data_IF_120317430436
#
_entry.id   IF_120317430436
#
_cell.length_a   1.000
_cell.length_b   1.000
_cell.length_c   1.000
_cell.angle_alpha   90.00
_cell.angle_beta   90.00
_cell.angle_gamma   90.00
#
_symmetry.space_group_name_H-M   'P 1'
#
loop_
_entity.id
_entity.type
_entity.pdbx_description
1 polymer ?
#
# COMPACT_ATOMS: atom_id res chain seq x y z
N UNK A 1 75.31 -23.64 -29.98
CA UNK A 1 75.03 -22.76 -30.49
C UNK A 1 73.57 -22.24 -30.31
N UNK A 2 72.60 -21.04 -29.78
CA UNK A 2 71.85 -20.65 -29.49
C UNK A 2 70.70 -20.60 -30.79
N UNK A 3 69.64 -21.02 -30.47
CA UNK A 3 68.30 -20.21 -30.83
C UNK A 3 66.86 -20.89 -30.40
N UNK A 4 65.65 -20.55 -29.01
CA UNK A 4 64.64 -19.29 -29.39
C UNK A 4 63.84 -19.66 -30.08
N UNK A 5 62.85 -19.35 -29.22
CA UNK A 5 61.30 -19.04 -29.43
C UNK A 5 60.50 -20.21 -30.82
N UNK A 6 59.53 -20.77 -30.14
CA UNK A 6 57.90 -20.62 -30.10
C UNK A 6 56.87 -21.43 -29.48
N UNK A 7 56.21 -20.83 -28.64
CA UNK A 7 54.63 -20.93 -28.76
C UNK A 7 54.33 -22.68 -28.42
N UNK A 8 53.31 -22.80 -28.18
CA UNK A 8 51.79 -22.62 -28.02
C UNK A 8 51.63 -23.65 -26.60
N UNK A 9 50.45 -22.26 -26.13
CA UNK A 9 49.79 -22.06 -25.33
C UNK A 9 48.71 -22.60 -25.50
N UNK A 10 48.07 -23.99 -24.29
CA UNK A 10 46.73 -23.92 -24.27
C UNK A 10 45.30 -24.06 -25.29
N UNK A 11 45.30 -25.19 -25.09
CA UNK A 11 43.49 -25.11 -25.93
C UNK A 11 43.23 -26.78 -25.27
N UNK A 12 42.58 -27.11 -24.51
CA UNK A 12 41.25 -27.54 -24.40
C UNK A 12 40.72 -28.19 -22.72
N UNK A 13 40.25 -26.79 -21.98
CA UNK A 13 39.61 -27.20 -21.24
C UNK A 13 38.57 -25.83 -21.12
N UNK A 14 37.82 -26.08 -22.08
CA UNK A 14 36.07 -25.22 -21.82
C UNK A 14 35.45 -25.96 -22.12
N UNK A 15 34.86 -27.16 -21.48
CA UNK A 15 34.08 -28.20 -21.09
C UNK A 15 33.15 -27.60 -19.85
N UNK A 16 32.96 -26.43 -19.55
CA UNK A 16 32.20 -26.24 -18.21
C UNK A 16 31.60 -25.00 -18.16
N UNK A 17 30.94 -24.54 -19.20
CA UNK A 17 30.03 -23.40 -18.89
C UNK A 17 28.78 -23.27 -20.21
N UNK A 18 28.40 -24.63 -20.50
CA UNK A 18 27.48 -25.03 -21.65
C UNK A 18 26.28 -25.09 -20.17
N UNK A 19 25.46 -23.96 -20.41
CA UNK A 19 23.85 -25.05 -19.27
C UNK A 19 24.35 -23.70 -18.30
N UNK A 20 24.54 -22.36 -18.06
CA UNK A 20 24.23 -21.38 -16.97
C UNK A 20 22.92 -20.85 -17.75
N UNK A 21 22.26 -21.44 -18.84
CA UNK A 21 20.75 -20.69 -18.53
C UNK A 21 20.19 -21.07 -17.90
N UNK A 22 20.09 -20.74 -16.70
CA UNK A 22 18.75 -20.56 -15.41
C UNK A 22 18.02 -19.75 -16.23
N UNK A 23 16.73 -20.62 -16.94
CA UNK A 23 15.40 -19.63 -17.25
C UNK A 23 15.62 -18.67 -16.20
N UNK A 24 15.14 -17.11 -16.48
CA UNK A 24 14.98 -16.17 -16.01
C UNK A 24 13.84 -16.39 -14.58
N UNK A 25 14.04 -17.07 -13.63
CA UNK A 25 13.43 -17.89 -12.94
C UNK A 25 12.51 -16.89 -11.72
N UNK A 26 13.05 -15.42 -11.64
CA UNK A 26 12.68 -14.46 -10.88
C UNK A 26 11.00 -14.12 -11.08
N UNK A 27 10.89 -13.62 -12.64
CA UNK A 27 9.80 -12.88 -13.02
C UNK A 27 8.52 -13.88 -11.93
N UNK A 28 8.07 -14.90 -12.71
CA UNK A 28 6.98 -16.33 -12.20
C UNK A 28 7.10 -15.35 -10.10
N UNK A 29 8.02 -15.99 -9.70
CA UNK A 29 8.68 -15.61 -8.39
C UNK A 29 7.91 -14.05 -8.08
N UNK A 30 8.55 -13.45 -8.20
CA UNK A 30 8.66 -11.34 -7.99
C UNK A 30 6.85 -11.46 -7.77
N UNK A 31 6.28 -11.88 -9.19
CA UNK A 31 4.94 -11.80 -9.92
C UNK A 31 3.86 -12.44 -8.61
N UNK A 32 4.09 -13.79 -8.03
CA UNK A 32 3.11 -14.14 -7.27
C UNK A 32 3.51 -13.17 -5.61
N UNK A 33 4.91 -13.22 -5.70
CA UNK A 33 5.05 -12.16 -3.93
C UNK A 33 4.29 -10.88 -4.36
N UNK A 34 4.24 -10.40 -4.94
CA UNK A 34 3.48 -9.20 -5.22
C UNK A 34 2.23 -8.92 -5.33
N UNK A 35 1.70 -10.12 -5.52
CA UNK A 35 -0.06 -10.98 -5.48
C UNK A 35 -0.32 -11.02 -4.43
N UNK A 36 0.82 -11.72 -3.57
CA UNK A 36 0.42 -12.09 -2.16
C UNK A 36 0.47 -10.89 -1.34
N UNK A 37 1.40 -9.61 -1.70
CA UNK A 37 1.01 -8.22 -1.00
C UNK A 37 0.43 -7.42 -1.34
N UNK A 38 -0.47 -7.27 -2.71
CA UNK A 38 -1.77 -7.28 -2.81
C UNK A 38 -2.94 -7.95 -1.78
N UNK A 39 -2.96 -9.08 -1.67
CA UNK A 39 -3.96 -10.07 -1.00
C UNK A 39 -3.86 -9.49 0.68
N UNK A 40 -2.56 -9.01 1.03
CA UNK A 40 -2.31 -8.69 2.39
C UNK A 40 -2.66 -7.28 2.77
N UNK A 41 -2.44 -5.88 1.40
CA UNK A 41 -3.49 -4.92 0.97
C UNK A 41 -4.53 -4.83 1.51
N UNK A 42 -5.14 -5.57 0.62
CA UNK A 42 -6.34 -5.64 0.41
C UNK A 42 -7.20 -5.98 1.88
N UNK A 43 -6.24 -6.95 2.80
CA UNK A 43 -7.54 -7.44 3.97
C UNK A 43 -7.08 -6.17 4.97
N UNK A 44 -5.73 -5.82 5.05
CA UNK A 44 -5.43 -5.04 6.40
C UNK A 44 -5.69 -3.49 5.78
N UNK A 45 -6.33 -3.05 4.19
CA UNK A 45 -7.20 -1.90 4.63
C UNK A 45 -8.86 -2.34 4.71
N UNK A 46 -9.24 -3.27 4.22
CA UNK A 46 -10.76 -4.16 4.76
C UNK A 46 -10.77 -3.91 6.35
N UNK A 47 -9.71 -4.28 7.17
CA UNK A 47 -9.63 -4.54 8.86
C UNK A 47 -9.49 -3.01 9.27
N UNK A 48 -9.21 -2.20 8.50
CA UNK A 48 -8.80 -0.50 9.15
C UNK A 48 -10.08 -0.11 8.80
N UNK A 49 -10.78 0.13 7.21
CA UNK A 49 -12.19 0.00 7.29
C UNK A 49 -13.15 -0.21 8.59
N UNK A 50 -13.23 -1.73 8.99
CA UNK A 50 -13.89 -2.14 9.76
C UNK A 50 -14.01 -1.14 10.97
N UNK A 51 -12.31 -0.81 11.90
CA UNK A 51 -11.91 -0.24 12.85
C UNK A 51 -12.52 1.02 12.42
N UNK A 52 -12.33 1.72 11.96
CA UNK A 52 -12.65 2.97 11.39
C UNK A 52 -14.16 3.51 11.39
N UNK A 53 -15.04 2.50 10.89
CA UNK A 53 -16.65 2.68 11.35
C UNK A 53 -16.61 2.25 12.40
N UNK A 54 -16.24 1.05 13.14
CA UNK A 54 -16.81 0.99 14.56
C UNK A 54 -16.22 2.11 15.61
N UNK A 55 -14.95 2.89 15.15
CA UNK A 55 -14.79 3.82 16.09
C UNK A 55 -15.53 5.35 15.93
N UNK A 56 -15.65 5.54 14.70
CA UNK A 56 -16.95 6.38 14.35
C UNK A 56 -18.16 6.35 15.67
N UNK A 57 -18.87 4.89 15.61
CA UNK A 57 -19.76 4.29 16.35
C UNK A 57 -20.43 4.63 17.33
N UNK A 58 -18.46 4.54 17.65
CA UNK A 58 -18.44 4.42 19.78
C UNK A 58 -18.39 5.89 20.01
N UNK A 59 -17.76 6.81 18.94
CA UNK A 59 -17.27 8.42 19.23
C UNK A 59 -19.15 9.18 19.34
N UNK A 60 -20.08 8.49 18.16
CA UNK A 60 -21.65 9.35 18.49
C UNK A 60 -22.19 8.66 19.29
N UNK A 61 -22.02 6.91 19.84
CA UNK A 61 -22.05 6.76 20.86
C UNK A 61 -21.96 7.11 22.18
N UNK A 62 -20.74 7.85 21.86
CA UNK A 62 -20.13 8.66 23.15
C UNK A 62 -21.12 10.38 23.94
N UNK A 63 -21.33 10.60 22.71
CA UNK A 63 -21.70 11.55 22.30
C UNK A 63 -23.34 11.76 23.08
N UNK A 64 -24.21 10.78 22.43
CA UNK A 64 -25.40 10.36 23.23
C UNK A 64 -24.97 9.68 24.44
N UNK A 65 -24.29 9.15 25.33
CA UNK A 65 -23.97 8.69 26.99
C UNK A 65 -24.20 10.28 27.17
N UNK A 66 -23.15 10.99 27.62
CA UNK A 66 -22.78 12.71 27.70
C UNK A 66 -23.99 13.04 27.86
N UNK A 67 -25.06 13.17 26.99
CA UNK A 67 -26.43 14.31 26.53
C UNK A 67 -27.32 13.36 27.88
N UNK A 68 -27.10 12.10 28.40
CA UNK A 68 -27.40 10.99 29.59
C UNK A 68 -26.98 11.15 30.41
N UNK A 69 -25.86 11.57 30.64
CA UNK A 69 -25.00 11.63 31.81
C UNK A 69 -24.62 10.47 32.89
N UNK A 70 -24.73 9.77 31.64
CA UNK A 70 -24.12 8.03 32.03
C UNK A 70 -22.41 8.03 31.94
N UNK A 71 -21.98 7.17 32.98
CA UNK A 71 -20.90 6.88 33.47
C UNK A 71 -19.96 7.56 31.84
N UNK A 72 -19.44 8.27 32.15
CA UNK A 72 -18.66 9.27 31.46
C UNK A 72 -17.23 8.81 31.07
N UNK A 73 -16.42 8.54 32.42
CA UNK A 73 -15.19 7.87 32.36
C UNK A 73 -15.07 6.66 31.62
N UNK A 74 -16.02 5.82 31.75
CA UNK A 74 -16.25 4.54 31.23
C UNK A 74 -16.04 4.97 29.35
N UNK A 75 -16.83 5.53 29.07
CA UNK A 75 -17.49 6.02 27.59
C UNK A 75 -15.99 6.56 27.22
N UNK A 76 -15.62 7.53 27.44
CA UNK A 76 -14.18 8.39 26.73
C UNK A 76 -13.30 7.13 27.34
N UNK A 77 -12.92 5.92 28.06
CA UNK A 77 -11.61 5.03 27.74
C UNK A 77 -12.26 4.35 26.51
N UNK A 78 -13.40 3.90 26.08
CA UNK A 78 -13.78 3.07 25.38
C UNK A 78 -13.74 3.46 23.73
N UNK A 79 -14.37 4.97 23.61
CA UNK A 79 -13.38 5.58 22.57
C UNK A 79 -11.94 5.93 22.19
N UNK A 80 -10.95 6.19 23.20
CA UNK A 80 -9.85 6.64 23.33
C UNK A 80 -9.14 4.78 22.82
N UNK A 81 -9.54 3.91 23.70
CA UNK A 81 -9.18 2.62 22.73
C UNK A 81 -9.26 2.22 21.81
N UNK A 82 -10.91 2.41 21.47
CA UNK A 82 -11.00 2.20 19.68
C UNK A 82 -9.81 3.34 18.65
N UNK A 83 -9.60 4.50 19.04
CA UNK A 83 -9.25 5.32 18.35
C UNK A 83 -7.54 4.79 18.03
N UNK A 84 -7.20 3.93 19.32
CA UNK A 84 -5.87 3.38 19.55
C UNK A 84 -5.56 2.24 18.05
N UNK A 85 -6.86 1.81 18.36
CA UNK A 85 -6.52 0.86 17.06
C UNK A 85 -6.46 0.62 15.66
N UNK A 86 -7.50 2.18 15.51
CA UNK A 86 -7.17 2.56 14.53
C UNK A 86 -6.15 3.15 13.78
N UNK A 87 -5.86 4.00 14.89
CA UNK A 87 -4.16 4.27 14.85
C UNK A 87 -3.05 3.47 14.36
N UNK A 88 -3.18 2.13 15.26
CA UNK A 88 -2.30 0.62 14.91
C UNK A 88 -2.83 0.79 13.50
N UNK A 89 -3.74 -0.04 12.94
CA UNK A 89 -4.03 -0.19 11.89
C UNK A 89 -3.83 0.77 10.43
N UNK A 90 -3.82 1.79 11.25
CA UNK A 90 -2.81 2.78 9.73
C UNK A 90 -1.66 3.18 9.75
N UNK A 91 -1.01 2.45 11.04
CA UNK A 91 0.53 2.22 10.86
C UNK A 91 0.32 0.83 9.97
N UNK A 92 0.32 -0.38 10.43
CA UNK A 92 -0.05 -1.35 9.64
C UNK A 92 -0.16 -0.98 8.03
N UNK A 93 -1.38 -0.32 7.55
CA UNK A 93 -2.00 -0.43 6.62
C UNK A 93 -0.24 0.48 5.55
N UNK A 94 -0.08 1.43 6.53
CA UNK A 94 1.58 2.08 6.17
C UNK A 94 2.41 1.27 5.58
N UNK A 95 2.82 0.71 6.75
CA UNK A 95 3.86 -0.74 5.91
C UNK A 95 3.73 -1.74 5.00
N UNK A 96 2.36 -2.26 5.18
CA UNK A 96 1.58 -2.44 3.78
C UNK A 96 2.05 -2.32 2.17
N UNK A 97 1.55 -0.63 2.39
CA UNK A 97 1.87 0.38 1.55
C UNK A 97 3.52 0.03 1.21
N UNK A 98 4.29 0.48 1.59
CA UNK A 98 5.85 0.40 1.66
C UNK A 98 6.16 -0.80 0.69
N UNK A 99 5.72 -2.41 1.61
CA UNK A 99 6.18 -3.73 1.15
C UNK A 99 5.33 -3.46 -0.23
N UNK A 100 4.09 -2.87 -0.79
CA UNK A 100 3.49 -3.12 -2.18
C UNK A 100 4.16 -2.28 -3.01
N UNK A 101 4.69 -1.05 -2.85
CA UNK A 101 5.50 -0.27 -3.17
C UNK A 101 6.82 -0.77 -3.98
N UNK A 102 7.50 -1.77 -2.73
CA UNK A 102 8.90 -2.18 -3.21
C UNK A 102 9.09 -3.36 -3.97
N UNK A 103 7.55 -4.57 -3.89
CA UNK A 103 7.14 -5.40 -4.13
C UNK A 103 7.15 -5.08 -6.30
N UNK A 104 6.41 -4.02 -6.29
CA UNK A 104 6.29 -3.51 -7.76
C UNK A 104 7.14 -2.99 -8.88
N UNK A 105 8.16 -2.61 -7.31
CA UNK A 105 9.68 -1.93 -8.34
C UNK A 105 10.17 -3.01 -8.63
N UNK A 106 10.35 -3.92 -7.83
CA UNK A 106 10.97 -5.59 -7.99
C UNK A 106 10.39 -5.90 -9.48
N UNK A 107 9.30 -6.08 -9.27
CA UNK A 107 8.47 -6.59 -10.64
C UNK A 107 8.61 -5.68 -11.99
N UNK A 108 8.43 -4.36 -11.56
CA UNK A 108 8.85 -3.66 -12.84
C UNK A 108 10.43 -4.05 -13.34
N UNK A 109 11.15 -3.80 -12.55
CA UNK A 109 12.64 -3.42 -13.09
C UNK A 109 13.00 -5.00 -13.90
N UNK A 110 12.57 -6.48 -13.16
CA UNK A 110 12.47 -8.07 -13.55
C UNK A 110 11.60 -7.76 -14.82
N UNK A 111 10.39 -7.24 -15.34
CA UNK A 111 10.54 -7.28 -16.54
C UNK A 111 11.18 -6.66 -17.66
N UNK A 112 11.81 -5.36 -17.07
CA UNK A 112 12.98 -4.90 -17.83
C UNK A 112 14.10 -5.39 -18.29
N UNK A 113 14.60 -6.08 -17.38
CA UNK A 113 15.71 -6.93 -17.52
C UNK A 113 15.27 -7.86 -18.51
N UNK A 114 14.26 -8.62 -18.15
CA UNK A 114 13.69 -9.74 -19.18
C UNK A 114 13.82 -8.88 -20.56
N UNK A 115 12.76 -7.77 -20.74
CA UNK A 115 12.45 -7.28 -22.19
C UNK A 115 14.15 -6.71 -22.62
N UNK A 116 15.27 -6.24 -22.21
CA UNK A 116 15.94 -5.98 -22.58
C UNK A 116 17.39 -7.04 -23.27
N UNK A 117 16.83 -7.85 -22.69
CA UNK A 117 17.91 -9.47 -22.86
C UNK A 117 16.86 -9.37 -24.58
N UNK A 118 16.42 -9.30 -25.03
CA UNK A 118 15.27 -9.67 -26.35
C UNK A 118 16.08 -9.25 -27.22
N UNK A 119 16.43 -10.33 -28.35
CA UNK A 119 17.37 -10.27 -29.66
C UNK A 119 16.24 -9.98 -30.67
N UNK A 120 15.05 -9.78 -30.72
CA UNK A 120 14.03 -9.23 -31.71
C UNK A 120 13.87 -7.33 -31.30
N UNK A 121 14.47 -6.88 -31.85
CA UNK A 121 13.88 -4.86 -31.92
C UNK A 121 12.90 -4.33 -31.88
N UNK A 122 11.89 -5.05 -32.53
CA UNK A 122 10.34 -4.93 -32.26
C UNK A 122 9.50 -5.07 -31.18
N UNK A 123 9.72 -6.30 -30.63
CA UNK A 123 9.41 -6.86 -29.53
C UNK A 123 10.07 -5.77 -28.16
N UNK A 124 11.31 -6.08 -28.40
CA UNK A 124 11.88 -4.72 -27.08
C UNK A 124 11.40 -3.64 -26.99
N UNK A 125 11.13 -3.33 -28.04
CA UNK A 125 10.23 -1.49 -27.99
C UNK A 125 8.79 -1.56 -27.71
N UNK A 126 8.17 -2.40 -28.16
CA UNK A 126 6.79 -2.75 -27.85
C UNK A 126 6.55 -3.24 -26.12
N UNK A 127 7.67 -4.09 -25.82
CA UNK A 127 7.62 -3.98 -24.43
C UNK A 127 8.13 -3.56 -23.83
N UNK A 128 8.84 -2.45 -23.65
CA UNK A 128 9.44 -1.79 -23.01
C UNK A 128 8.36 -0.24 -22.82
N UNK A 129 7.93 0.25 -23.71
CA UNK A 129 6.88 1.33 -24.40
C UNK A 129 5.62 0.56 -23.03
N UNK A 130 5.11 -0.50 -23.55
CA UNK A 130 3.82 -1.05 -22.33
C UNK A 130 4.50 -0.96 -20.73
N UNK A 131 5.69 -1.66 -20.70
CA UNK A 131 6.27 -1.44 -18.70
C UNK A 131 6.40 -0.24 -18.65
N UNK A 132 6.95 0.74 -19.05
CA UNK A 132 6.88 2.31 -19.26
C UNK A 132 5.85 2.87 -18.53
N UNK A 133 4.79 2.44 -19.68
CA UNK A 133 3.41 2.95 -19.55
C UNK A 133 2.49 2.43 -17.91
N UNK A 134 2.42 1.28 -17.93
CA UNK A 134 2.32 0.29 -16.78
C UNK A 134 3.07 0.93 -15.76
N UNK A 135 4.09 1.18 -15.65
CA UNK A 135 4.80 2.12 -14.35
C UNK A 135 4.73 3.35 -13.85
N UNK A 136 4.43 4.08 -14.72
CA UNK A 136 3.93 5.61 -14.89
C UNK A 136 2.22 5.34 -14.51
N UNK A 137 1.31 4.46 -14.29
CA UNK A 137 0.48 4.61 -14.00
C UNK A 137 0.29 3.81 -12.84
N UNK A 138 1.39 3.03 -12.61
CA UNK A 138 0.97 1.99 -10.98
C UNK A 138 1.85 3.15 -10.11
N UNK A 139 2.79 4.06 -10.56
CA UNK A 139 3.17 5.03 -9.44
C UNK A 139 2.30 6.40 -8.96
N UNK A 140 1.40 6.75 -10.27
CA UNK A 140 0.23 7.95 -9.94
C UNK A 140 -0.18 7.02 -8.85
N UNK A 141 -1.00 5.32 -9.00
CA UNK A 141 -1.74 4.76 -7.92
C UNK A 141 -0.98 4.88 -6.44
N UNK A 142 0.20 4.19 -6.36
CA UNK A 142 0.83 4.55 -5.51
C UNK A 142 0.93 6.03 -4.56
N UNK A 143 1.33 6.96 -5.50
CA UNK A 143 1.11 8.24 -4.78
C UNK A 143 -0.55 8.61 -4.64
N UNK A 144 -1.50 8.18 -5.21
CA UNK A 144 -2.76 8.54 -4.69
C UNK A 144 -3.28 7.11 -3.03
N UNK A 145 -2.43 6.32 -2.95
CA UNK A 145 -2.38 5.19 -1.92
C UNK A 145 -1.82 5.98 -0.75
N UNK A 146 -0.88 6.61 -0.74
CA UNK A 146 -0.52 7.68 -0.08
C UNK A 146 -0.84 8.13 0.89
N UNK A 147 -1.42 9.37 0.29
CA UNK A 147 -2.58 10.88 -0.13
C UNK A 147 -3.57 10.27 0.79
N UNK A 148 -4.47 8.60 0.52
CA UNK A 148 -5.41 8.48 1.13
C UNK A 148 -5.09 7.98 2.77
N UNK A 149 -3.30 7.09 2.77
CA UNK A 149 -3.08 6.97 4.25
C UNK A 149 -2.81 7.78 5.00
N UNK A 150 -2.52 9.20 4.27
CA UNK A 150 -2.47 10.10 4.70
C UNK A 150 -3.94 11.33 5.63
N UNK A 151 -4.35 10.57 4.59
CA UNK A 151 -5.80 11.38 5.32
C UNK A 151 -6.61 10.63 6.36
N UNK A 152 -6.19 9.07 6.62
CA UNK A 152 -6.95 8.42 7.72
C UNK A 152 -6.07 8.61 9.07
N UNK A 153 -4.49 9.54 8.96
CA UNK A 153 -3.57 9.60 10.12
C UNK A 153 -4.84 11.00 10.66
N UNK A 154 -5.09 12.01 9.44
CA UNK A 154 -5.60 13.25 9.70
C UNK A 154 -7.00 12.96 10.26
N UNK A 155 -7.74 12.21 9.97
CA UNK A 155 -8.97 11.59 10.55
C UNK A 155 -8.91 11.12 11.98
N UNK A 156 -7.83 10.15 11.72
CA UNK A 156 -7.67 9.69 13.59
C UNK A 156 -7.06 11.01 14.37
N UNK A 157 -6.43 11.72 14.13
CA UNK A 157 -6.02 13.21 14.94
C UNK A 157 -7.39 14.17 15.30
N UNK A 158 -8.07 14.24 14.29
CA UNK A 158 -9.45 15.32 14.55
C UNK A 158 -10.20 14.46 15.04
N UNK A 159 -10.35 12.80 14.99
CA UNK A 159 -11.30 12.10 16.36
C UNK A 159 -10.86 12.61 17.67
N UNK A 160 -9.75 12.17 17.43
CA UNK A 160 -9.11 12.17 19.32
C UNK A 160 -9.08 13.99 19.80
N UNK A 161 -8.88 14.77 19.24
CA UNK A 161 -8.96 16.03 19.11
C UNK A 161 -10.54 16.34 19.24
N UNK A 162 -11.59 15.85 19.00
CA UNK A 162 -13.04 15.81 19.12
C UNK A 162 -13.22 14.71 20.57
N UNK A 163 -12.79 14.05 21.02
CA UNK A 163 -12.43 12.97 22.19
C UNK A 163 -12.50 13.83 23.03
N UNK A 164 -10.87 14.81 23.11
CA UNK A 164 -10.58 16.02 23.78
C UNK A 164 -11.64 16.91 24.39
N UNK A 165 -12.28 17.70 23.46
CA UNK A 165 -13.23 18.71 23.11
C UNK A 165 -14.20 18.64 24.22
N UNK A 166 -15.22 16.68 24.19
CA UNK A 166 -16.07 16.45 24.87
C UNK A 166 -15.65 16.23 26.01
N UNK A 167 -14.52 16.04 26.50
CA UNK A 167 -13.89 16.29 27.51
C UNK A 167 -14.21 17.53 28.58
N UNK A 168 -13.46 18.03 28.09
CA UNK A 168 -13.56 19.52 28.42
C UNK A 168 -14.83 20.21 28.38
N UNK A 169 -15.71 19.99 27.10
CA UNK A 169 -17.18 20.08 27.15
C UNK A 169 -18.02 19.89 28.23
N UNK A 170 -17.78 18.20 28.48
CA UNK A 170 -18.68 18.00 29.71
C UNK A 170 -17.94 18.52 31.30
N UNK A 171 -16.89 18.91 31.60
CA UNK A 171 -16.18 19.40 32.35
C UNK A 171 -17.35 20.79 32.71
N UNK A 172 -17.05 21.74 31.60
CA UNK A 172 -17.69 22.95 31.43
C UNK A 172 -18.91 22.88 31.56
N UNK A 173 -19.69 21.70 31.14
CA UNK A 173 -21.28 21.95 31.07
C UNK A 173 -22.06 22.59 29.80
N UNK A 174 -20.82 22.27 28.54
CA UNK A 174 -21.62 23.36 27.16
C UNK A 174 -21.14 22.41 26.11
N UNK A 175 -21.96 21.71 25.53
CA UNK A 175 -21.97 20.96 24.65
C UNK A 175 -22.32 21.46 23.12
N UNK A 176 -22.58 22.81 23.24
CA UNK A 176 -23.48 23.38 21.88
C UNK A 176 -21.85 23.50 20.21
N UNK A 177 -20.87 23.29 20.82
CA UNK A 177 -20.19 22.70 19.58
C UNK A 177 -19.01 21.94 18.72
N UNK A 178 -19.95 20.52 19.30
CA UNK A 178 -19.14 19.48 18.85
C UNK A 178 -19.90 18.64 17.48
N UNK A 179 -21.63 18.88 17.12
CA UNK A 179 -21.58 18.21 16.11
C UNK A 179 -21.99 18.21 14.94
N UNK A 180 -21.41 19.77 14.53
CA UNK A 180 -20.66 19.60 13.43
C UNK A 180 -19.68 19.24 13.38
N UNK A 181 -18.73 18.89 13.95
CA UNK A 181 -16.90 18.63 13.74
C UNK A 181 -17.27 17.18 13.70
N UNK A 182 -17.80 16.22 14.61
CA UNK A 182 -18.56 14.94 14.39
C UNK A 182 -19.13 14.65 13.43
N UNK A 183 -20.20 15.56 12.39
CA UNK A 183 -20.51 14.80 10.87
C UNK A 183 -19.87 14.89 9.78
N UNK A 184 -18.54 16.16 10.37
CA UNK A 184 -17.30 16.19 9.32
C UNK A 184 -16.66 15.08 9.14
N UNK A 185 -16.49 14.51 10.63
CA UNK A 185 -15.42 13.37 10.12
C UNK A 185 -16.07 12.29 9.32
N UNK A 186 -17.13 12.06 9.85
CA UNK A 186 -18.20 10.45 9.20
C UNK A 186 -18.42 10.99 7.76
N UNK A 187 -17.88 11.97 7.47
CA UNK A 187 -18.52 12.20 5.75
C UNK A 187 -17.27 12.31 5.01
N UNK A 188 -15.41 11.72 5.84
CA UNK A 188 -14.58 11.73 5.29
C UNK A 188 -14.25 10.06 4.92
N UNK A 189 -14.55 9.49 5.37
CA UNK A 189 -14.44 7.92 5.46
C UNK A 189 -14.63 7.51 4.00
N UNK A 190 -16.16 7.41 3.97
CA UNK A 190 -16.19 6.89 2.35
C UNK A 190 -15.24 6.86 1.21
N UNK A 191 -14.76 8.63 1.04
CA UNK A 191 -13.83 8.68 0.06
C UNK A 191 -12.83 8.52 0.07
N UNK A 192 -12.57 8.25 1.58
CA UNK A 192 -11.24 8.00 1.90
C UNK A 192 -10.76 6.15 1.77
N UNK A 193 -11.81 5.51 2.00
CA UNK A 193 -12.18 4.10 1.55
C UNK A 193 -12.26 4.05 -0.16
N UNK A 194 -12.59 4.45 -0.74
CA UNK A 194 -12.87 4.88 -2.16
C UNK A 194 -11.67 4.74 -2.48
N UNK A 195 -10.62 5.70 -2.58
CA UNK A 195 -9.02 6.07 -2.62
C UNK A 195 -8.33 4.81 -2.77
N UNK A 196 -8.60 4.05 -1.25
CA UNK A 196 -7.86 3.14 -1.20
C UNK A 196 -8.03 1.86 -2.04
N UNK A 197 -9.40 1.79 -2.38
CA UNK A 197 -10.00 0.67 -3.00
C UNK A 197 -9.36 0.55 -4.75
N UNK A 198 -9.26 1.82 -5.46
CA UNK A 198 -8.93 1.92 -6.43
C UNK A 198 -7.61 1.55 -6.41
N UNK A 199 -6.82 1.57 -5.21
CA UNK A 199 -5.37 1.07 -5.38
C UNK A 199 -4.60 -0.85 -5.60
N UNK A 200 -6.14 -1.15 -4.80
CA UNK A 200 -6.06 -2.33 -5.02
C UNK A 200 -6.42 -2.88 -5.96
N UNK A 201 -7.40 -2.50 -6.93
CA UNK A 201 -8.25 -2.86 -8.08
C UNK A 201 -6.88 -2.67 -9.55
N UNK A 202 -6.43 -1.60 -9.22
CA UNK A 202 -5.03 -1.40 -9.72
C UNK A 202 -3.75 -2.29 -9.70
N UNK A 203 -3.78 -2.68 -8.70
CA UNK A 203 -2.65 -3.68 -8.51
C UNK A 203 -3.44 -4.76 -8.69
N UNK A 204 -4.16 -5.27 -8.85
CA UNK A 204 -4.78 -6.73 -9.38
C UNK A 204 -4.74 -6.34 -10.64
N UNK A 205 -4.85 -5.70 -11.64
CA UNK A 205 -4.30 -5.80 -13.24
C UNK A 205 -3.44 -6.02 -13.73
N UNK A 206 -1.95 -5.31 -12.23
CA UNK A 206 -0.94 -5.66 -12.85
C UNK A 206 -0.44 -6.79 -12.76
N UNK A 207 -1.05 -7.79 -11.66
CA UNK A 207 -0.97 -9.35 -12.10
C UNK A 207 -1.34 -9.89 -12.69
N UNK A 208 -2.85 -9.47 -12.77
CA UNK A 208 -4.00 -10.38 -13.29
C UNK A 208 -3.81 -10.53 -15.07
N UNK A 209 -2.54 -10.33 -15.73
CA UNK A 209 -2.21 -10.14 -16.98
C UNK A 209 -2.71 -9.05 -17.70
N UNK A 210 -3.26 -8.02 -17.29
CA UNK A 210 -4.17 -7.35 -18.38
C UNK A 210 -3.11 -5.91 -18.13
N UNK A 211 -2.08 -5.99 -18.72
CA UNK A 211 -1.17 -4.93 -18.59
C UNK A 211 -1.38 -4.32 -20.19
N UNK A 212 -2.35 -4.99 -20.69
CA UNK A 212 -2.49 -4.16 -21.82
C UNK A 212 -3.65 -3.17 -21.82
N UNK A 213 -4.58 -3.77 -20.40
CA UNK A 213 -5.91 -2.63 -19.67
C UNK A 213 -5.25 -1.76 -19.24
N UNK A 214 -3.79 -1.48 -18.98
CA UNK A 214 -3.01 -0.11 -18.39
C UNK A 214 -2.85 0.79 -19.81
N UNK A 215 -3.82 0.51 -20.87
CA UNK A 215 -3.43 1.42 -22.30
C UNK A 215 -4.51 2.90 -21.69
#
# INVERSE_FOLDING_TARGET
MKKIFATLVILTFLVSSCWKNKSPEDLPRLKEAFKKQVETFEKDKVSTNENVTKSLESLSGLKAALEDSKNEDKEFAKVYGNWEKVDKKVKDLNKEYEDLKSRAEGLFTAMEEQTNSLSDAKSKADLSKAIQSARTKYNATLANTAKAIGKLRVLHTDAVDIVKALEVAVALNSFDNINAQLESIEGRVDGIMQELNVAVEESKKLYDQRIDELN
#
